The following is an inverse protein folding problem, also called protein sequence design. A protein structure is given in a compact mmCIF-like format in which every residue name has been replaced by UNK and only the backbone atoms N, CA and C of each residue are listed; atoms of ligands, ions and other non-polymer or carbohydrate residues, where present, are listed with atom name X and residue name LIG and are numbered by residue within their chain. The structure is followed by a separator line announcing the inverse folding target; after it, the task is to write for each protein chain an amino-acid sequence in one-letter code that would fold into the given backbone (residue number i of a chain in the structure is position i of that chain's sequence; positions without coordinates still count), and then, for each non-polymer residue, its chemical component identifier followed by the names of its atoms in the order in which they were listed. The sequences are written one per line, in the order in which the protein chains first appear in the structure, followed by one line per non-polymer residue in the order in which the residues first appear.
data_IF_088443925475
#
_entry.id   IF_088443925475
#
_cell.length_a   1.000
_cell.length_b   1.000
_cell.length_c   1.000
_cell.angle_alpha   90.00
_cell.angle_beta   90.00
_cell.angle_gamma   90.00
#
_symmetry.space_group_name_H-M   'P 1'
#
loop_
_entity.id
_entity.type
_entity.pdbx_description
1 polymer ?
#
# COMPACT_ATOMS: atom_id res chain seq x y z
N UNK A 1 0.35 -5.74 -8.32
CA UNK A 1 0.68 -6.34 -7.25
C UNK A 1 0.38 -5.77 -5.82
N UNK A 2 0.08 -6.97 -5.40
CA UNK A 2 -0.20 -6.85 -3.61
C UNK A 2 0.95 -7.05 -2.58
N UNK A 3 1.45 -5.65 -1.59
CA UNK A 3 1.89 -5.95 -0.78
C UNK A 3 1.41 -5.62 0.50
N UNK A 4 1.34 -6.93 1.54
CA UNK A 4 0.77 -6.61 2.35
C UNK A 4 2.10 -6.45 3.51
N UNK A 5 2.25 -5.29 3.84
CA UNK A 5 3.77 -4.74 5.27
C UNK A 5 3.07 -3.97 6.18
N UNK A 6 2.57 -4.75 7.61
CA UNK A 6 2.72 -4.23 8.90
C UNK A 6 4.49 -4.86 9.07
N UNK A 7 5.26 -3.29 9.72
CA UNK A 7 6.42 -3.20 10.39
C UNK A 7 5.96 -3.25 11.06
N UNK A 8 7.11 -4.05 12.38
CA UNK A 8 7.28 -3.33 13.73
C UNK A 8 7.48 -2.06 14.46
N UNK A 9 7.19 -1.57 15.09
CA UNK A 9 7.37 -0.36 15.74
C UNK A 9 9.35 0.19 16.03
N UNK A 10 10.01 -0.35 15.11
CA UNK A 10 11.24 -0.16 14.79
C UNK A 10 11.95 -0.13 13.30
N UNK A 11 12.13 0.97 13.05
CA UNK A 11 13.05 0.53 11.19
C UNK A 11 13.54 -0.23 11.16
N UNK A 12 14.22 -1.37 10.19
CA UNK A 12 14.67 -2.41 9.75
C UNK A 12 16.40 -1.70 10.29
N UNK A 13 17.06 -2.36 11.01
CA UNK A 13 18.45 -2.45 10.94
C UNK A 13 19.29 -2.80 10.18
N UNK A 14 18.91 -3.19 8.75
CA UNK A 14 19.27 -4.27 7.34
C UNK A 14 18.58 -3.79 6.06
N UNK A 15 19.84 -3.34 4.92
CA UNK A 15 19.50 -2.97 4.01
C UNK A 15 18.49 -3.54 2.82
N UNK A 16 18.39 -5.14 2.77
CA UNK A 16 17.98 -5.66 2.30
C UNK A 16 16.22 -5.73 1.84
N UNK A 17 15.22 -4.49 2.12
CA UNK A 17 14.24 -4.66 2.73
C UNK A 17 13.36 -3.56 1.90
N UNK A 18 13.87 -3.59 0.44
CA UNK A 18 13.09 -2.95 -0.60
C UNK A 18 12.41 -3.74 -1.84
N UNK A 19 11.45 -3.57 -1.76
CA UNK A 19 11.10 -4.84 -3.41
C UNK A 19 11.72 -3.68 -4.70
N UNK A 20 12.89 -3.98 -5.09
CA UNK A 20 13.42 -3.40 -6.19
C UNK A 20 13.46 -4.94 -7.12
N UNK A 21 12.19 -3.97 -8.66
CA UNK A 21 12.23 -4.56 -9.47
C UNK A 21 13.34 -4.29 -10.29
N UNK A 22 14.32 -5.61 -10.86
CA UNK A 22 15.23 -4.95 -11.49
C UNK A 22 14.94 -5.43 -13.25
N UNK A 23 15.03 -4.28 -13.93
CA UNK A 23 14.97 -4.32 -15.29
C UNK A 23 16.15 -3.54 -15.89
N UNK A 24 16.69 -3.82 -16.74
CA UNK A 24 17.72 -2.78 -17.37
C UNK A 24 18.93 -2.06 -16.73
N UNK A 25 20.32 -2.24 -17.18
CA UNK A 25 21.68 -1.51 -16.43
C UNK A 25 21.33 0.00 -17.16
N UNK A 26 21.06 1.13 -16.41
CA UNK A 26 21.37 2.47 -16.48
C UNK A 26 21.10 3.60 -15.00
N UNK A 27 21.68 3.97 -15.11
CA UNK A 27 21.36 4.64 -13.66
C UNK A 27 20.10 5.80 -13.44
N UNK A 28 18.85 5.49 -12.45
CA UNK A 28 18.27 6.42 -12.13
C UNK A 28 17.21 6.27 -12.61
N UNK A 29 16.40 5.11 -13.17
CA UNK A 29 15.04 4.97 -13.50
C UNK A 29 14.28 4.36 -13.29
N UNK A 30 14.51 3.67 -11.84
CA UNK A 30 13.80 2.88 -11.06
C UNK A 30 12.83 4.12 -10.15
N UNK A 31 11.46 3.19 -9.61
CA UNK A 31 10.78 4.06 -8.61
C UNK A 31 10.47 3.07 -7.69
N UNK A 32 10.70 3.27 -6.55
CA UNK A 32 10.83 2.51 -5.75
C UNK A 32 9.35 2.56 -4.54
N UNK A 33 8.59 1.55 -4.32
CA UNK A 33 7.37 1.70 -4.19
C UNK A 33 7.52 0.70 -2.30
N UNK A 34 6.94 1.22 -1.36
CA UNK A 34 7.06 0.71 -0.20
C UNK A 34 5.20 1.32 0.67
N UNK A 35 5.36 0.13 1.65
CA UNK A 35 4.24 0.69 2.28
C UNK A 35 4.51 -0.09 3.65
N UNK A 36 3.88 1.02 4.94
CA UNK A 36 3.74 0.94 6.15
C UNK A 36 2.41 1.30 6.63
N UNK A 37 1.73 0.37 8.01
CA UNK A 37 1.33 1.02 8.61
C UNK A 37 1.94 1.49 9.78
N UNK A 38 1.85 2.47 9.82
CA UNK A 38 2.49 3.73 11.02
C UNK A 38 1.88 4.01 11.89
N UNK A 39 0.34 2.90 12.31
CA UNK A 39 -0.27 3.12 13.56
C UNK A 39 -1.12 4.64 14.07
N UNK A 40 -0.15 5.50 13.92
CA UNK A 40 -0.84 7.24 14.03
C UNK A 40 0.13 8.33 13.24
N UNK A 41 -0.35 9.05 11.89
CA UNK A 41 1.14 9.85 11.97
C UNK A 41 0.46 11.62 12.60
N UNK A 42 -0.49 11.18 12.79
CA UNK A 42 -0.89 12.69 14.18
C UNK A 42 0.00 13.09 15.28
N UNK A 43 0.55 11.72 15.90
CA UNK A 43 1.75 12.22 17.07
C UNK A 43 3.15 13.16 16.40
N UNK A 44 2.97 14.14 17.31
CA UNK A 44 4.64 15.21 16.82
C UNK A 44 5.28 14.21 16.66
N UNK A 45 5.97 14.62 15.74
CA UNK A 45 7.82 13.87 15.28
C UNK A 45 7.31 12.59 14.26
N UNK A 46 6.11 11.97 14.42
CA UNK A 46 6.21 10.44 13.33
C UNK A 46 6.17 10.78 12.08
N UNK A 47 5.47 12.05 11.48
CA UNK A 47 5.62 12.11 10.12
C UNK A 47 7.13 12.23 9.43
N UNK A 48 7.87 13.30 10.51
CA UNK A 48 9.30 13.35 10.31
C UNK A 48 10.12 12.15 10.43
N UNK A 49 9.86 10.98 11.45
CA UNK A 49 10.89 10.33 10.95
C UNK A 49 10.48 8.85 10.37
N UNK A 50 9.25 8.98 9.28
CA UNK A 50 8.64 8.35 8.46
C UNK A 50 9.64 9.00 7.19
N UNK A 51 9.29 10.37 7.02
CA UNK A 51 10.16 10.76 5.84
C UNK A 51 11.61 10.34 6.47
N UNK A 52 12.23 10.63 7.27
CA UNK A 52 13.64 10.39 7.35
C UNK A 52 14.34 9.15 6.83
N UNK A 53 12.96 8.08 7.53
CA UNK A 53 13.09 6.46 7.07
C UNK A 53 12.78 6.41 5.58
N UNK A 54 11.82 7.12 5.00
CA UNK A 54 12.21 6.97 3.88
C UNK A 54 13.04 7.95 2.83
N UNK A 55 13.33 8.67 2.79
CA UNK A 55 14.60 9.30 2.24
C UNK A 55 15.86 7.77 2.75
N UNK A 56 16.46 7.57 4.02
CA UNK A 56 17.11 6.48 3.86
C UNK A 56 17.22 4.91 3.38
N UNK A 57 15.77 4.58 3.07
CA UNK A 57 15.58 3.88 1.72
C UNK A 57 15.21 4.05 0.78
N UNK A 58 15.21 5.73 -0.05
CA UNK A 58 15.50 5.68 -1.31
C UNK A 58 13.98 5.75 -1.84
N UNK A 59 12.93 5.47 -0.85
CA UNK A 59 11.58 5.39 -0.99
C UNK A 59 10.97 6.63 -2.04
N UNK A 60 10.20 6.16 -2.89
CA UNK A 60 10.00 7.26 -3.93
C UNK A 60 8.18 7.29 -3.99
N UNK A 61 7.65 6.13 -3.86
CA UNK A 61 6.43 6.28 -3.39
C UNK A 61 5.91 5.08 -1.62
N UNK A 62 5.57 5.89 -0.50
CA UNK A 62 5.34 5.21 0.83
C UNK A 62 3.59 5.57 0.70
N UNK A 63 3.34 4.04 0.85
CA UNK A 63 1.44 4.11 1.51
C UNK A 63 1.49 4.19 2.85
N UNK A 64 1.01 4.61 3.56
CA UNK A 64 0.49 4.60 5.04
C UNK A 64 -1.13 4.70 5.25
N UNK A 65 -0.88 3.67 6.41
CA UNK A 65 -2.44 3.67 6.93
C UNK A 65 -2.70 4.16 8.41
N UNK A 66 -3.78 4.36 8.82
CA UNK A 66 -3.67 5.07 9.94
C UNK A 66 -3.36 6.02 10.48
N UNK A 67 -3.49 7.41 9.08
CA UNK A 67 -3.18 8.95 9.33
C UNK A 67 -3.50 9.61 10.32
N UNK A 68 -4.88 9.28 10.84
CA UNK A 68 -5.67 9.76 11.52
C UNK A 68 -5.80 11.75 11.44
N UNK A 69 -5.40 11.91 10.22
CA UNK A 69 -6.03 13.15 9.61
C UNK A 69 -7.27 13.35 9.17
N UNK A 70 -8.24 14.45 9.24
CA UNK A 70 -8.85 14.87 8.60
C UNK A 70 -9.73 15.32 7.07
N UNK A 71 -10.43 15.03 6.83
CA UNK A 71 -10.66 15.27 5.07
C UNK A 71 -9.68 14.52 4.51
N UNK A 72 -9.68 15.54 3.02
CA UNK A 72 -8.67 14.92 2.31
C UNK A 72 -7.94 16.01 1.68
N UNK A 73 -6.88 15.71 1.13
CA UNK A 73 -5.88 17.32 0.77
C UNK A 73 -4.64 16.38 -0.06
N UNK A 74 -3.61 16.97 -0.33
CA UNK A 74 -1.88 16.96 -0.85
C UNK A 74 -1.71 18.27 -0.20
N UNK A 75 -0.28 17.86 0.44
CA UNK A 75 0.62 19.04 0.79
C UNK A 75 2.05 18.87 0.74
N UNK A 76 2.63 20.10 0.71
CA UNK A 76 4.25 19.44 0.95
C UNK A 76 5.11 19.33 1.94
N UNK A 77 5.26 18.00 2.71
CA UNK A 77 5.53 17.93 4.01
C UNK A 77 7.16 18.67 3.93
N UNK A 78 8.48 18.24 3.30
CA UNK A 78 9.07 19.01 3.19
C UNK A 78 10.28 18.85 1.63
N UNK A 79 10.96 19.59 1.06
CA UNK A 79 11.76 19.66 -0.25
C UNK A 79 11.89 18.45 -1.51
N UNK A 80 11.26 17.41 -0.25
CA UNK A 80 11.75 15.94 -1.32
C UNK A 80 10.48 15.45 -1.55
N UNK A 81 9.47 15.80 -0.72
CA UNK A 81 8.33 14.82 -0.46
C UNK A 81 7.13 15.44 -0.43
N UNK A 82 5.91 14.94 -0.83
CA UNK A 82 4.47 15.69 -0.40
C UNK A 82 3.67 14.56 -0.21
N UNK A 83 2.73 14.59 0.84
CA UNK A 83 1.36 13.80 1.08
C UNK A 83 0.18 13.86 0.72
N UNK A 84 -0.17 12.60 -0.06
CA UNK A 84 -1.50 12.61 -0.24
C UNK A 84 -2.15 11.84 0.59
N UNK A 85 -3.40 12.37 1.01
CA UNK A 85 -3.95 11.54 1.92
C UNK A 85 -5.91 11.86 2.10
N UNK A 86 -6.15 10.72 2.58
CA UNK A 86 -7.91 10.48 2.43
C UNK A 86 -7.96 9.75 4.30
N UNK A 87 -9.64 10.84 4.68
CA UNK A 87 -9.61 10.60 5.89
C UNK A 87 -11.08 10.92 6.40
N UNK A 88 -11.42 10.89 7.33
CA UNK A 88 -12.74 11.11 8.19
C UNK A 88 -12.90 12.44 8.81
N UNK A 89 -14.08 13.29 8.81
CA UNK A 89 -14.10 14.42 9.04
C UNK A 89 -13.79 14.28 11.17
N UNK A 90 -13.47 12.74 11.43
CA UNK A 90 -12.83 12.47 12.99
C UNK A 90 -11.18 12.03 12.65
N UNK A 91 -10.19 12.01 14.02
CA UNK A 91 -9.28 11.72 14.03
C UNK A 91 -9.07 10.04 13.93
N UNK A 92 -9.36 9.60 13.37
CA UNK A 92 -9.63 7.63 13.29
C UNK A 92 -9.27 7.65 11.77
N UNK A 93 -8.39 6.32 11.81
CA UNK A 93 -8.97 5.37 10.54
C UNK A 93 -7.75 6.77 9.45
N UNK A 94 -8.04 6.68 8.50
CA UNK A 94 -7.07 7.22 7.24
C UNK A 94 -5.94 6.73 6.32
N UNK A 95 -6.10 6.48 5.14
CA UNK A 95 -4.76 6.45 4.27
C UNK A 95 -4.35 7.77 3.71
N UNK A 96 -2.69 7.14 3.49
CA UNK A 96 -1.88 8.39 2.63
C UNK A 96 -1.26 7.20 1.99
N UNK A 97 -0.48 8.80 0.85
CA UNK A 97 0.29 8.35 0.00
C UNK A 97 1.49 9.48 0.27
N UNK A 98 2.82 8.96 0.65
CA UNK A 98 3.74 10.07 0.49
C UNK A 98 4.65 9.65 -0.60
N UNK A 99 4.70 10.76 -1.45
CA UNK A 99 5.47 10.70 -3.07
C UNK A 99 6.90 11.77 -2.71
N UNK A 100 7.64 11.16 -3.43
CA UNK A 100 8.84 11.87 -3.59
C UNK A 100 8.92 13.19 -4.61
N UNK A 101 8.84 14.26 -4.69
CA UNK A 101 8.56 15.53 -5.41
C UNK A 101 9.34 15.07 -6.66
N UNK A 102 10.50 14.19 -7.25
CA UNK A 102 10.79 14.03 -8.43
C UNK A 102 9.72 13.35 -9.20
N UNK A 103 8.53 12.48 -8.73
CA UNK A 103 7.92 12.02 -9.76
C UNK A 103 6.51 12.65 -9.05
N UNK A 104 6.05 13.57 -8.51
CA UNK A 104 4.68 14.31 -8.06
C UNK A 104 4.52 15.08 -9.05
N UNK A 105 5.50 15.27 -9.82
CA UNK A 105 4.97 16.17 -11.47
C UNK A 105 4.04 15.23 -12.32
N UNK A 106 4.32 13.66 -12.22
CA UNK A 106 3.99 12.74 -12.84
C UNK A 106 2.24 11.98 -12.33
N UNK A 107 1.71 13.13 -11.76
CA UNK A 107 0.21 12.44 -10.82
C UNK A 107 -0.74 13.38 -11.59
N UNK A 108 -1.57 12.31 -12.58
CA UNK A 108 -2.61 12.39 -13.79
C UNK A 108 -3.75 12.63 -12.63
N UNK A 109 -3.83 11.86 -11.50
CA UNK A 109 -5.50 11.71 -11.42
C UNK A 109 -4.95 11.34 -9.58
N UNK A 110 -6.09 11.36 -8.56
CA UNK A 110 -5.89 11.59 -7.19
C UNK A 110 -7.85 11.67 -6.84
N UNK A 111 -8.11 10.16 -6.49
CA UNK A 111 -9.05 9.78 -5.91
C UNK A 111 -9.39 9.03 -4.53
N UNK A 112 -9.67 10.08 -3.90
CA UNK A 112 -9.74 9.94 -2.11
C UNK A 112 -11.31 9.42 -1.91
N UNK A 113 -11.06 8.13 -2.19
CA UNK A 113 -12.70 7.37 -2.28
C UNK A 113 -12.77 7.17 -0.83
N UNK A 114 -12.59 6.88 -0.04
CA UNK A 114 -13.01 6.94 1.25
C UNK A 114 -11.50 6.91 2.31
N UNK A 115 -11.40 7.16 3.55
CA UNK A 115 -10.58 7.09 4.44
C UNK A 115 -9.73 5.82 4.30
N UNK A 116 -10.60 4.78 3.79
CA UNK A 116 -9.85 4.01 3.94
C UNK A 116 -9.04 3.17 2.28
N UNK A 117 -9.65 4.02 1.41
CA UNK A 117 -9.11 3.86 0.24
C UNK A 117 -8.79 5.17 -0.30
N UNK A 118 -7.37 5.10 -0.99
CA UNK A 118 -6.82 6.10 -2.12
C UNK A 118 -6.10 6.15 -3.26
N UNK A 119 -6.46 5.79 -4.53
CA UNK A 119 -5.52 5.54 -5.55
C UNK A 119 -4.94 6.95 -6.00
N UNK A 120 -3.81 6.89 -6.14
CA UNK A 120 -2.98 7.99 -7.21
C UNK A 120 -2.81 6.91 -8.53
N UNK A 121 -2.85 8.01 -9.22
CA UNK A 121 -2.13 7.30 -10.82
C UNK A 121 -1.29 8.65 -11.00
N UNK A 122 -0.01 7.74 -12.10
CA UNK A 122 1.11 8.43 -12.48
C UNK A 122 1.57 8.15 -14.01
N UNK A 123 1.51 9.39 -14.71
CA UNK A 123 1.99 9.08 -16.31
C UNK A 123 3.45 9.04 -16.23
N UNK A 124 3.96 7.91 -15.46
CA UNK A 124 5.51 7.38 -15.43
C UNK A 124 5.63 6.82 -16.72
N UNK A 125 7.05 6.36 -17.42
CA UNK A 125 7.31 5.80 -18.35
C UNK A 125 8.13 3.85 -17.85
N UNK A 126 8.00 2.86 -18.46
CA UNK A 126 6.91 2.77 -19.65
C UNK A 126 5.66 3.21 -19.90
N UNK A 127 5.36 2.64 -18.67
CA UNK A 127 3.85 2.51 -18.59
C UNK A 127 3.30 3.13 -17.49
N UNK A 128 2.01 3.92 -17.66
CA UNK A 128 1.11 4.53 -16.36
C UNK A 128 1.27 3.44 -15.53
N UNK A 129 1.14 4.16 -13.97
CA UNK A 129 1.27 3.62 -12.82
C UNK A 129 0.43 3.67 -12.19
N UNK A 130 -0.56 3.13 -11.43
CA UNK A 130 -1.82 3.08 -10.39
C UNK A 130 -1.42 2.52 -9.40
N UNK A 131 -1.48 3.20 -8.34
CA UNK A 131 -1.52 3.35 -6.88
C UNK A 131 -2.37 3.35 -5.98
N UNK A 132 -2.84 2.74 -5.51
CA UNK A 132 -4.24 2.28 -4.45
C UNK A 132 -3.94 2.04 -2.98
N UNK A 133 -3.51 2.91 -2.34
CA UNK A 133 -3.06 2.57 -1.18
C UNK A 133 -5.19 2.00 -0.41
N UNK A 134 -4.86 1.15 0.70
CA UNK A 134 -5.62 0.66 1.64
C UNK A 134 -5.80 0.20 2.70
N UNK A 135 -6.49 0.18 3.74
CA UNK A 135 -6.66 0.02 4.90
C UNK A 135 -8.04 -0.54 4.92
N UNK A 136 -7.90 -2.12 5.11
CA UNK A 136 -9.32 -2.55 5.37
C UNK A 136 -9.92 -2.91 6.30
N UNK A 137 -11.37 -2.65 6.60
CA UNK A 137 -12.24 -3.41 8.03
C UNK A 137 -11.14 -4.11 8.96
N UNK A 138 -11.41 -4.24 10.38
CA UNK A 138 -11.03 -4.77 11.07
C UNK A 138 -11.71 -6.05 11.35
N UNK A 139 -11.01 -7.19 12.74
CA UNK A 139 -12.13 -8.20 13.23
C UNK A 139 -13.15 -8.14 13.88
N UNK A 140 -13.53 -6.79 14.16
CA UNK A 140 -14.78 -6.62 14.93
C UNK A 140 -15.59 -5.73 14.02
N UNK A 141 -15.48 -5.27 12.60
CA UNK A 141 -16.25 -4.40 11.77
C UNK A 141 -17.36 -5.50 11.57
N UNK A 142 -18.15 -4.73 11.23
CA UNK A 142 -19.90 -5.62 10.55
C UNK A 142 -19.62 -5.69 9.10
N UNK A 143 -20.19 -6.46 8.57
CA UNK A 143 -20.42 -7.20 7.06
C UNK A 143 -20.30 -6.39 6.31
N UNK A 144 -21.59 -5.09 7.01
CA UNK A 144 -21.86 -3.84 5.75
C UNK A 144 -20.49 -3.30 5.60
N UNK A 145 -19.62 -3.06 6.90
CA UNK A 145 -18.27 -2.44 6.37
C UNK A 145 -17.13 -3.26 5.45
N UNK A 146 -17.41 -4.34 5.78
CA UNK A 146 -16.70 -5.11 4.67
C UNK A 146 -16.96 -5.62 3.46
N UNK A 147 -18.38 -4.96 3.25
CA UNK A 147 -18.74 -5.47 1.89
C UNK A 147 -18.92 -3.92 0.91
N UNK A 148 -19.06 -3.00 2.15
CA UNK A 148 -18.60 -1.40 1.29
C UNK A 148 -17.41 -0.85 0.97
N UNK A 149 -16.33 -2.02 1.59
CA UNK A 149 -14.95 -1.75 1.56
C UNK A 149 -14.79 -2.16 0.01
N UNK A 150 -14.85 -3.90 -0.14
CA UNK A 150 -15.09 -4.27 -1.22
C UNK A 150 -15.60 -3.36 -2.56
N UNK A 151 -16.95 -3.51 -2.59
CA UNK A 151 -17.44 -2.71 -3.30
C UNK A 151 -17.08 -1.59 -3.77
N UNK A 152 -16.62 -0.39 -2.73
CA UNK A 152 -15.58 1.06 -3.24
C UNK A 152 -13.93 0.25 -4.15
N UNK A 153 -13.13 -0.76 -3.29
CA UNK A 153 -12.11 -1.13 -4.04
C UNK A 153 -12.75 -1.39 -5.76
N UNK A 154 -13.34 -2.29 -5.69
CA UNK A 154 -14.08 -2.44 -6.58
C UNK A 154 -14.05 -1.17 -7.86
N UNK A 155 -14.76 -0.39 -7.41
CA UNK A 155 -15.11 0.71 -8.22
C UNK A 155 -13.83 1.42 -8.53
N UNK A 156 -12.94 1.56 -7.74
CA UNK A 156 -11.45 2.05 -8.06
C UNK A 156 -10.44 1.47 -8.81
N UNK A 157 -11.02 0.41 -8.88
CA UNK A 157 -10.22 -0.61 -9.74
C UNK A 157 -10.40 -0.24 -11.28
N UNK A 158 -12.19 -0.19 -11.62
CA UNK A 158 -12.53 0.22 -12.34
C UNK A 158 -12.34 1.29 -13.21
N UNK A 159 -11.39 2.35 -12.62
CA UNK A 159 -10.68 3.72 -12.86
C UNK A 159 -8.78 3.68 -13.27
N UNK A 160 -8.60 2.43 -13.63
CA UNK A 160 -7.40 1.84 -13.76
C UNK A 160 -7.57 1.38 -15.42
N UNK A 161 -6.57 2.04 -16.39
CA UNK A 161 -6.24 1.67 -17.80
C UNK A 161 -5.90 0.26 -18.05
N UNK A 162 -6.46 -0.32 -19.18
CA UNK A 162 -5.59 -1.74 -19.16
C UNK A 162 -4.06 -1.85 -19.70
N UNK A 163 -3.88 -0.64 -19.47
CA UNK A 163 -2.21 -0.89 -19.91
C UNK A 163 -1.46 0.55 -18.64
N UNK A 164 -2.48 0.04 -17.52
CA UNK A 164 -1.92 1.00 -16.16
C UNK A 164 -1.23 -0.33 -15.55
N UNK A 165 -0.22 -0.09 -14.68
CA UNK A 165 0.90 -1.26 -14.04
C UNK A 165 0.19 -0.54 -12.35
N UNK A 166 -0.54 -1.95 -11.84
CA UNK A 166 -1.85 -1.10 -10.48
C UNK A 166 -0.93 -2.01 -9.25
N UNK A 167 -0.71 -1.26 -9.11
CA UNK A 167 -0.18 -1.76 -7.49
C UNK A 167 -0.98 -1.52 -6.40
N UNK A 168 -2.07 -2.53 -5.95
CA UNK A 168 -2.99 -2.04 -4.72
C UNK A 168 -1.82 -3.01 -3.69
N UNK A 169 -1.84 -1.62 -2.26
CA UNK A 169 -0.76 -1.80 -1.50
C UNK A 169 -1.40 -1.52 -0.14
N UNK A 170 -1.29 -1.85 1.17
CA UNK A 170 -1.54 -1.42 1.76
C UNK A 170 -1.97 -2.38 3.26
N UNK A 171 -2.89 -2.32 4.26
CA UNK A 171 -3.07 -3.46 5.41
C UNK A 171 -4.31 -3.76 5.39
N UNK A 172 -4.41 -5.37 4.77
CA UNK A 172 -5.86 -6.20 3.97
C UNK A 172 -5.93 -6.59 5.94
N UNK A 173 -5.26 -6.87 6.90
CA UNK A 173 -6.04 -7.63 7.84
C UNK A 173 -6.13 -8.54 7.53
N UNK A 174 -5.50 -9.70 6.45
CA UNK A 174 -6.08 -10.69 5.98
C UNK A 174 -4.75 -11.77 6.25
N UNK A 175 -4.93 -12.97 6.72
CA UNK A 175 -3.65 -14.03 6.73
C UNK A 175 -4.27 -15.50 5.18
N UNK A 176 -3.54 -15.31 4.29
CA UNK A 176 -3.51 -16.41 3.43
C UNK A 176 -3.15 -17.36 3.50
N UNK A 177 -2.56 -17.79 4.73
CA UNK A 177 -2.19 -19.38 4.13
C UNK A 177 -1.21 -20.05 3.77
N UNK A 178 -0.88 -21.00 4.16
CA UNK A 178 0.37 -21.95 3.34
C UNK A 178 -0.27 -22.73 2.39
N UNK A 179 -1.45 -23.55 2.70
CA UNK A 179 -2.12 -24.09 1.74
C UNK A 179 -3.33 -23.49 1.25
N UNK A 180 -3.48 -22.62 -0.17
CA UNK A 180 -4.51 -21.78 -0.50
C UNK A 180 -4.95 -22.23 -1.92
N UNK A 181 -4.29 -23.42 -2.17
CA UNK A 181 -4.53 -23.81 -3.55
C UNK A 181 -4.51 -22.92 -4.74
N UNK A 182 -4.03 -21.62 -4.32
CA UNK A 182 -4.31 -20.58 -5.76
C UNK A 182 -2.34 -20.50 -6.33
N UNK A 183 -2.63 -20.06 -7.39
CA UNK A 183 -1.88 -19.32 -8.24
C UNK A 183 -1.33 -17.92 -7.66
N UNK A 184 -2.28 -17.21 -7.44
CA UNK A 184 -2.11 -15.33 -6.99
C UNK A 184 -1.12 -15.13 -6.00
N UNK A 185 -1.27 -16.11 -5.29
CA UNK A 185 -0.02 -16.11 -3.64
C UNK A 185 0.76 -17.34 -3.63
N UNK A 186 2.05 -17.28 -3.36
CA UNK A 186 3.28 -18.32 -3.19
C UNK A 186 3.45 -18.87 -2.12
N UNK A 187 4.54 -19.88 -2.38
CA UNK A 187 4.68 -20.39 -1.61
C UNK A 187 4.93 -20.20 0.26
N UNK A 188 5.62 -18.74 0.34
CA UNK A 188 5.72 -18.26 1.97
C UNK A 188 4.52 -17.45 2.54
N UNK A 189 3.35 -17.62 2.21
CA UNK A 189 1.97 -17.44 3.04
C UNK A 189 2.78 -18.03 4.09
N UNK A 190 2.03 -17.36 5.18
CA UNK A 190 1.89 -17.91 6.53
C UNK A 190 0.74 -17.87 7.40
N UNK A 191 0.88 -18.92 8.44
CA UNK A 191 -0.57 -19.65 9.15
C UNK A 191 -1.46 -19.90 8.25
N UNK A 192 -2.72 -19.98 9.50
CA UNK A 192 -4.11 -20.83 8.95
C UNK A 192 -4.27 -19.55 8.30
N UNK A 193 -5.32 -20.21 6.42
CA UNK A 193 -5.95 -18.79 5.96
C UNK A 193 -7.09 -18.68 6.92
N UNK A 194 -7.76 -17.57 6.87
CA UNK A 194 -8.45 -16.71 7.58
C UNK A 194 -9.59 -16.34 6.82
N UNK A 195 -10.97 -16.05 6.58
CA UNK A 195 -12.07 -15.98 6.09
C UNK A 195 -11.36 -14.75 5.39
N UNK A 196 -10.92 -13.66 5.84
CA UNK A 196 -10.33 -12.23 5.23
C UNK A 196 -9.35 -12.87 3.61
N UNK A 197 -7.92 -13.96 4.10
CA UNK A 197 -7.76 -14.08 3.96
C UNK A 197 -8.01 -15.12 2.20
N UNK A 198 -9.10 -15.78 2.42
CA UNK A 198 -10.05 -16.37 1.46
C UNK A 198 -10.65 -14.97 0.54
N UNK A 199 -11.23 -14.07 0.99
CA UNK A 199 -11.59 -12.98 0.31
C UNK A 199 -10.69 -12.34 -0.81
N UNK A 200 -9.50 -12.32 -0.03
CA UNK A 200 -8.54 -11.47 -0.35
C UNK A 200 -7.39 -12.06 -1.72
N UNK A 201 -7.61 -13.34 -1.48
CA UNK A 201 -7.32 -14.96 -2.98
C UNK A 201 -8.72 -14.22 -3.92
N UNK A 202 -9.85 -14.59 -3.66
CA UNK A 202 -10.22 -14.91 -4.41
C UNK A 202 -10.86 -13.32 -5.69
N UNK A 203 -10.62 -11.72 -4.34
CA UNK A 203 -10.33 -10.83 -5.05
C UNK A 203 -8.86 -10.60 -6.16
N UNK A 204 -8.09 -11.39 -5.93
CA UNK A 204 -6.80 -11.17 -6.37
C UNK A 204 -6.83 -11.92 -7.99
N UNK A 205 -7.85 -13.72 -7.46
CA UNK A 205 -7.73 -14.18 -8.96
C UNK A 205 -9.11 -13.73 -9.89
N UNK A 206 -10.10 -12.74 -9.51
CA UNK A 206 -10.65 -11.54 -10.05
C UNK A 206 -10.05 -10.77 -10.80
N UNK A 207 -9.26 -10.23 -10.83
CA UNK A 207 -8.11 -8.74 -11.25
C UNK A 207 -6.67 -9.17 -11.17
N UNK A 208 -6.71 -10.95 -12.13
CA UNK A 208 -5.37 -10.75 -12.02
C UNK A 208 -4.16 -10.45 -11.49
N UNK A 209 -4.37 -10.61 -10.16
CA UNK A 209 -3.58 -9.72 -9.29
C UNK A 209 -2.69 -10.71 -8.89
N UNK A 210 -1.51 -10.38 -8.30
CA UNK A 210 -0.70 -11.03 -7.47
C UNK A 210 -0.03 -10.77 -6.34
N UNK A 211 -0.08 -11.78 -5.27
CA UNK A 211 0.12 -11.64 -3.92
C UNK A 211 1.70 -11.33 -3.16
N UNK A 212 2.02 -10.52 -3.77
CA UNK A 212 4.22 -10.46 -4.05
C UNK A 212 4.10 -10.84 -2.71
N UNK A 213 3.56 -10.28 -1.16
CA UNK A 213 4.67 -10.57 -0.17
C UNK A 213 4.26 -12.24 -0.22
N UNK A 214 3.72 -13.18 -0.71
CA UNK A 214 3.76 -14.44 0.07
C UNK A 214 4.98 -15.45 -1.29
N UNK A 215 5.07 -14.61 -2.06
CA UNK A 215 6.05 -15.34 -2.86
C UNK A 215 7.68 -15.14 -2.86
N UNK A 216 8.08 -14.73 -1.64
CA UNK A 216 9.46 -14.22 -1.13
C UNK A 216 10.04 -14.76 0.18
N UNK A 217 10.59 -15.80 0.58
CA UNK A 217 10.97 -16.20 1.98
C UNK A 217 11.08 -14.78 2.76
N UNK A 218 10.55 -14.42 3.77
CA UNK A 218 10.87 -13.84 4.47
C UNK A 218 11.08 -13.91 5.99
N UNK A 219 11.74 -13.41 6.71
CA UNK A 219 11.91 -14.06 7.91
C UNK A 219 10.88 -13.98 9.01
N UNK A 220 10.86 -15.01 9.82
CA UNK A 220 9.04 -15.49 10.44
C UNK A 220 8.58 -14.33 11.00
N UNK A 221 9.25 -12.97 12.14
CA UNK A 221 8.98 -11.98 12.46
C UNK A 221 8.40 -10.55 11.69
N UNK A 222 8.68 -10.96 10.09
CA UNK A 222 8.43 -10.34 9.07
C UNK A 222 7.14 -10.62 7.65
N UNK A 223 6.85 -11.70 8.32
CA UNK A 223 5.89 -12.00 7.61
C UNK A 223 4.47 -12.02 8.15
N UNK A 224 3.93 -10.74 8.34
CA UNK A 224 2.42 -10.60 8.74
C UNK A 224 1.71 -10.15 7.45
N UNK A 225 0.76 -11.41 7.22
CA UNK A 225 -0.33 -11.08 5.96
C UNK A 225 -1.57 -10.64 7.43
#
# INVERSE_FOLDING_TARGET
ALSLRQADPHPPRQPDRVLRIRGVKTRRNNINVATWNVRTLYKIGQLASVIKEARRLQIDVLGVSETRWTGNGRYRVDENYEMIFAGKDTHEQGVGILIHTRISDKISAIIPKSERILLVRLEVKPKPMVIIQVYAPTAESSTAEINNFYNDLEEVMRCSKNNDVVFLMGDFNAKVGKDHGSQVAGRYALGEQNERGEMLVEFAERHDLVICNTWFKQHERRLYT
#
